data_IF_080936087879
#
_entry.id   IF_080936087879
#
_cell.length_a   1.000
_cell.length_b   1.000
_cell.length_c   1.000
_cell.angle_alpha   90.00
_cell.angle_beta   90.00
_cell.angle_gamma   90.00
#
_symmetry.space_group_name_H-M   'P 1'
#
loop_
_entity.id
_entity.type
_entity.pdbx_description
1 polymer ?
#
# COMPACT_ATOMS: atom_id res chain seq x y z
N UNK A 1 -16.85 -3.08 10.32
CA UNK A 1 -15.63 -2.31 9.14
C UNK A 1 -14.20 -2.03 10.84
N UNK A 2 -13.22 -2.42 9.91
CA UNK A 2 -12.10 -2.66 10.79
C UNK A 2 -11.94 -0.86 11.64
N UNK A 3 -11.12 -0.66 11.84
CA UNK A 3 -9.88 0.46 12.53
C UNK A 3 -9.21 1.35 11.09
N UNK A 4 -8.51 0.24 10.90
CA UNK A 4 -7.69 0.38 9.75
C UNK A 4 -8.70 0.77 8.61
N UNK A 5 -9.71 0.12 8.14
CA UNK A 5 -11.00 0.48 6.94
C UNK A 5 -11.37 1.93 7.24
N UNK A 6 -11.37 2.76 8.57
CA UNK A 6 -11.75 3.50 8.83
C UNK A 6 -10.74 4.99 8.88
N UNK A 7 -9.50 4.43 8.73
CA UNK A 7 -8.35 5.20 8.82
C UNK A 7 -8.25 5.45 7.07
N UNK A 8 -8.33 4.28 6.27
CA UNK A 8 -7.67 4.96 4.94
C UNK A 8 -8.80 5.43 4.17
N UNK A 9 -10.48 5.35 4.65
CA UNK A 9 -11.56 5.99 4.59
C UNK A 9 -11.30 7.85 4.67
N UNK A 10 -10.60 8.03 6.11
CA UNK A 10 -10.78 9.17 6.42
C UNK A 10 -9.25 9.91 5.83
N UNK A 11 -8.36 9.03 5.30
CA UNK A 11 -7.14 9.58 4.87
C UNK A 11 -7.57 10.03 3.32
N UNK A 12 -8.78 9.03 2.36
CA UNK A 12 -9.13 9.13 1.50
C UNK A 12 -9.55 10.80 0.54
N UNK A 13 -10.78 10.75 1.83
CA UNK A 13 -11.71 11.95 2.03
C UNK A 13 -11.02 12.80 2.02
N UNK A 14 -9.82 13.21 2.73
CA UNK A 14 -9.06 14.47 3.18
C UNK A 14 -7.90 14.71 1.72
N UNK A 15 -7.64 13.27 0.91
CA UNK A 15 -6.88 13.51 0.26
C UNK A 15 -5.54 13.28 0.87
N UNK A 16 -5.02 12.80 1.87
CA UNK A 16 -3.86 12.44 2.37
C UNK A 16 -3.40 11.30 2.56
N UNK A 17 -1.76 10.97 2.96
CA UNK A 17 -0.75 10.04 2.76
C UNK A 17 -0.58 9.63 1.55
N UNK A 18 -1.02 8.68 1.29
CA UNK A 18 -0.43 7.39 -0.35
C UNK A 18 -1.66 8.66 -1.29
N UNK A 19 -2.93 8.83 -0.79
CA UNK A 19 -4.04 9.64 -2.12
C UNK A 19 -3.36 10.84 -2.15
N UNK A 20 -2.07 11.00 -1.68
CA UNK A 20 -1.48 12.19 -2.48
C UNK A 20 -0.56 11.86 -3.65
N UNK A 21 0.05 10.86 -4.01
CA UNK A 21 0.82 10.57 -4.57
C UNK A 21 0.24 10.22 -6.23
N UNK A 22 0.65 10.12 -7.50
CA UNK A 22 0.50 10.35 -8.78
C UNK A 22 -0.74 9.30 -9.21
N UNK A 23 -0.43 8.01 -8.12
CA UNK A 23 -1.02 6.96 -8.44
C UNK A 23 -0.98 5.97 -7.23
N UNK A 24 -2.09 5.81 -7.00
CA UNK A 24 -2.31 4.85 -5.35
C UNK A 24 -2.85 3.51 -5.35
N UNK A 25 -2.73 2.24 -5.20
CA UNK A 25 -3.77 1.08 -4.71
C UNK A 25 -3.76 0.81 -3.81
N UNK A 26 -5.25 -0.06 -2.45
CA UNK A 26 -5.39 -0.98 -1.59
C UNK A 26 -5.66 -1.92 -1.96
N UNK A 27 -4.89 -2.83 -0.86
CA UNK A 27 -5.36 -4.54 -1.32
C UNK A 27 -5.78 -4.95 -0.38
N UNK A 28 -6.46 -6.03 -0.79
CA UNK A 28 -6.84 -6.84 0.24
C UNK A 28 -7.23 -8.17 -0.31
N UNK A 29 -7.55 -8.74 0.75
CA UNK A 29 -8.15 -10.70 0.28
C UNK A 29 -9.37 -10.74 -0.16
N UNK A 30 -9.95 -9.70 -0.30
CA UNK A 30 -11.48 -9.16 -0.28
C UNK A 30 -11.49 -7.66 -1.06
N UNK A 31 -12.83 -7.45 -2.17
CA UNK A 31 -13.15 -6.64 -2.90
C UNK A 31 -13.78 -5.81 -1.68
N UNK A 32 -12.94 -4.32 -1.29
CA UNK A 32 -13.77 -4.31 0.34
C UNK A 32 -13.89 -2.39 -0.14
N UNK A 33 -15.57 -2.15 -0.12
CA UNK A 33 -15.58 -0.74 -0.39
C UNK A 33 -15.07 0.12 1.21
N UNK A 34 -14.01 1.18 0.98
CA UNK A 34 -13.24 1.63 1.31
C UNK A 34 -13.88 3.14 2.39
N UNK A 35 -14.33 4.06 0.48
CA UNK A 35 -15.43 4.88 0.66
C UNK A 35 -15.81 5.27 -0.49
N UNK A 36 -17.29 6.04 -0.73
CA UNK A 36 -17.42 6.12 -2.16
C UNK A 36 -16.34 6.21 -3.14
N UNK A 37 -16.34 5.22 -4.31
CA UNK A 37 -15.51 5.34 -5.04
C UNK A 37 -14.20 4.78 -5.14
N UNK A 38 -13.41 4.16 -3.64
CA UNK A 38 -12.62 3.53 -3.51
C UNK A 38 -12.86 1.92 -2.94
N UNK A 39 -12.44 0.82 -3.74
CA UNK A 39 -12.50 -0.66 -3.56
C UNK A 39 -11.40 -1.25 -3.50
N UNK A 40 -11.03 -1.83 -2.45
CA UNK A 40 -9.49 -2.43 -2.45
C UNK A 40 -9.70 -3.74 -3.70
N UNK A 41 -8.06 -3.62 -4.59
CA UNK A 41 -7.73 -4.69 -5.25
C UNK A 41 -7.38 -6.40 -4.47
N UNK A 42 -7.98 -7.03 -5.14
CA UNK A 42 -7.83 -8.36 -4.19
C UNK A 42 -6.76 -9.09 -4.69
N UNK A 43 -6.22 -9.31 -3.42
CA UNK A 43 -4.89 -10.54 -3.63
C UNK A 43 -5.62 -11.85 -3.16
N UNK A 44 -5.20 -12.61 -3.71
CA UNK A 44 -5.32 -14.07 -3.61
C UNK A 44 -4.68 -15.08 -2.28
N UNK A 45 -4.83 -14.78 -1.16
CA UNK A 45 -4.06 -14.74 0.09
C UNK A 45 -5.10 -15.05 0.96
N UNK A 46 -5.10 -15.42 2.21
CA UNK A 46 -6.09 -15.01 3.27
C UNK A 46 -5.12 -13.72 4.16
N UNK A 47 -3.83 -13.36 3.51
CA UNK A 47 -3.47 -12.58 4.27
C UNK A 47 -3.25 -12.89 5.73
N UNK A 48 -2.83 -13.91 6.37
CA UNK A 48 -3.11 -14.43 8.07
C UNK A 48 -1.36 -15.20 7.74
N UNK A 49 -0.83 -14.52 9.42
CA UNK A 49 0.59 -15.18 9.55
C UNK A 49 0.28 -15.39 11.35
N UNK A 50 1.36 -16.48 11.40
CA UNK A 50 2.11 -16.47 12.87
C UNK A 50 2.30 -15.77 13.22
N UNK A 51 2.50 -16.00 14.85
CA UNK A 51 3.57 -15.38 15.41
C UNK A 51 5.27 -15.88 15.55
N UNK A 52 6.28 -15.50 15.06
CA UNK A 52 7.22 -16.16 15.78
C UNK A 52 8.75 -15.82 15.48
N UNK A 53 9.59 -16.81 15.26
CA UNK A 53 11.15 -16.83 15.39
C UNK A 53 11.56 -16.10 16.78
N UNK A 54 13.09 -15.89 16.57
CA UNK A 54 13.79 -15.17 17.80
C UNK A 54 12.96 -14.08 18.92
N UNK A 55 11.86 -13.16 18.42
CA UNK A 55 11.50 -11.60 18.88
C UNK A 55 10.34 -12.21 19.03
N UNK A 56 9.63 -13.21 18.35
CA UNK A 56 8.15 -13.72 18.60
C UNK A 56 7.44 -12.44 17.85
N UNK A 57 7.72 -12.27 16.73
CA UNK A 57 7.16 -11.28 15.68
C UNK A 57 6.12 -11.65 14.51
N UNK A 58 5.47 -10.94 14.07
CA UNK A 58 4.85 -11.62 12.72
C UNK A 58 5.52 -11.82 11.74
N UNK A 59 5.77 -13.24 11.22
CA UNK A 59 6.27 -13.30 10.26
C UNK A 59 5.26 -13.68 8.79
N UNK A 60 5.36 -12.33 8.15
CA UNK A 60 4.33 -11.62 7.25
C UNK A 60 5.46 -11.74 5.84
N UNK A 61 6.25 -12.39 5.63
CA UNK A 61 6.96 -12.64 4.37
C UNK A 61 6.28 -13.40 3.22
N UNK A 62 5.45 -14.34 3.06
CA UNK A 62 4.38 -14.79 2.25
C UNK A 62 3.11 -13.80 1.98
N UNK A 63 2.78 -13.25 3.06
CA UNK A 63 1.67 -11.53 2.53
C UNK A 63 2.48 -10.99 1.69
N UNK A 64 3.84 -10.63 1.93
CA UNK A 64 4.41 -9.22 1.40
C UNK A 64 4.54 -10.02 -0.59
N UNK A 65 5.10 -11.41 -0.58
CA UNK A 65 5.01 -11.70 -1.61
C UNK A 65 3.81 -11.59 -1.95
N UNK A 66 2.65 -12.23 -1.77
CA UNK A 66 1.18 -12.36 -2.57
C UNK A 66 0.75 -10.99 -2.92
N UNK A 67 1.04 -10.03 -2.03
CA UNK A 67 0.48 -8.59 -2.29
C UNK A 67 1.90 -8.22 -3.62
N UNK A 68 2.75 -8.14 -3.55
CA UNK A 68 3.63 -7.52 -4.64
C UNK A 68 3.64 -8.12 -5.78
N UNK A 69 3.31 -9.78 -5.91
CA UNK A 69 3.05 -10.50 -6.63
C UNK A 69 1.78 -9.82 -7.43
N UNK A 70 0.54 -9.49 -6.99
CA UNK A 70 -0.34 -8.81 -7.68
C UNK A 70 -0.10 -7.14 -8.03
N UNK A 71 0.68 -6.64 -7.43
CA UNK A 71 1.35 -4.84 -7.87
C UNK A 71 2.07 -5.48 -9.11
N UNK A 72 3.26 -6.66 -9.16
CA UNK A 72 3.78 -7.24 -10.77
C UNK A 72 2.40 -7.42 -11.94
N UNK A 73 1.58 -7.79 -10.98
CA UNK A 73 0.41 -8.42 -12.31
C UNK A 73 0.01 -6.94 -12.88
N UNK A 74 -0.43 -5.79 -11.99
CA UNK A 74 -1.10 -4.79 -11.78
C UNK A 74 -0.47 -3.76 -13.12
N UNK A 75 0.52 -4.24 -13.00
CA UNK A 75 1.85 -3.48 -13.66
C UNK A 75 1.50 -1.35 -13.69
N UNK A 76 0.58 -1.37 -12.79
CA UNK A 76 0.65 0.77 -12.41
C UNK A 76 1.91 1.42 -12.17
N UNK A 77 2.64 0.52 -11.39
CA UNK A 77 4.09 0.95 -11.38
C UNK A 77 5.01 0.74 -12.62
N UNK A 78 4.80 0.39 -13.81
CA UNK A 78 5.50 0.71 -14.82
C UNK A 78 5.30 2.06 -15.72
N UNK A 79 4.48 2.55 -15.05
CA UNK A 79 4.40 4.33 -15.64
C UNK A 79 4.58 5.18 -14.71
N UNK A 80 5.19 5.26 -13.45
CA UNK A 80 6.11 5.70 -12.31
C UNK A 80 7.24 5.57 -12.29
N UNK A 81 7.58 6.23 -11.73
CA UNK A 81 9.79 5.72 -11.72
C UNK A 81 10.06 5.46 -10.34
N UNK A 82 8.67 5.63 -9.00
CA UNK A 82 8.86 4.87 -7.73
C UNK A 82 7.71 4.11 -7.02
N UNK A 83 7.69 3.44 -6.32
CA UNK A 83 6.80 2.78 -5.73
C UNK A 83 6.84 2.83 -4.52
N UNK A 84 5.70 3.04 -3.56
CA UNK A 84 6.00 3.03 -2.23
C UNK A 84 5.30 2.40 -1.34
N UNK A 85 5.34 1.38 -0.53
CA UNK A 85 4.53 0.86 0.12
C UNK A 85 4.28 1.15 1.60
N UNK A 86 2.81 1.73 2.35
CA UNK A 86 2.97 2.46 3.38
C UNK A 86 1.26 1.51 4.60
N UNK A 87 1.78 0.89 5.69
CA UNK A 87 0.48 0.50 6.22
C UNK A 87 -0.50 1.62 6.35
N UNK A 88 -1.71 1.57 7.03
CA UNK A 88 -2.70 1.96 6.24
C UNK A 88 -2.67 3.38 7.83
N UNK A 89 -1.61 2.68 9.02
CA UNK A 89 -1.68 3.51 10.01
C UNK A 89 -0.55 4.24 10.10
N UNK A 90 0.30 4.49 9.00
CA UNK A 90 1.43 4.75 8.55
C UNK A 90 1.37 6.74 8.21
N UNK A 91 2.41 7.48 8.91
CA UNK A 91 2.21 9.23 8.39
C UNK A 91 3.12 9.17 7.21
N UNK A 92 2.49 8.75 5.65
CA UNK A 92 3.10 9.46 5.33
C UNK A 92 3.00 10.66 4.06
N UNK A 93 3.98 11.61 3.67
CA UNK A 93 4.08 12.60 3.22
C UNK A 93 4.70 12.79 1.72
N UNK A 94 3.91 12.67 0.23
CA UNK A 94 4.32 12.20 -1.11
C UNK A 94 5.15 13.11 -1.31
N UNK A 95 5.17 14.24 -0.99
CA UNK A 95 5.65 15.80 -1.31
C UNK A 95 6.76 16.09 -0.68
N UNK A 96 7.89 15.29 0.66
CA UNK A 96 8.63 15.43 1.06
C UNK A 96 9.67 14.56 -0.03
N UNK A 97 8.85 13.19 0.14
CA UNK A 97 9.70 11.93 -0.96
C UNK A 97 10.02 12.20 -2.12
N UNK A 98 8.95 12.87 -2.72
CA UNK A 98 9.15 13.34 -4.61
C UNK A 98 10.33 14.48 -4.37
N UNK A 99 10.48 15.57 -3.27
CA UNK A 99 11.59 16.30 -3.14
C UNK A 99 12.82 15.87 -3.00
N UNK A 100 12.65 14.77 -2.00
CA UNK A 100 14.47 13.64 -1.82
C UNK A 100 14.60 12.82 -3.15
N UNK A 101 13.67 12.54 -3.69
CA UNK A 101 14.06 11.65 -4.80
C UNK A 101 14.36 12.08 -6.18
N UNK A 102 14.04 13.08 -6.16
CA UNK A 102 14.20 14.39 -7.70
C UNK A 102 15.45 14.40 -7.42
N UNK A 103 16.41 14.22 -6.93
CA UNK A 103 18.18 13.43 -6.72
C UNK A 103 18.41 12.58 -7.77
N UNK A 104 17.39 11.61 -7.30
CA UNK A 104 17.79 10.45 -8.22
C UNK A 104 17.14 9.66 -9.11
N UNK A 105 17.34 10.75 -9.82
CA UNK A 105 16.43 10.39 -11.68
C UNK A 105 17.09 8.71 -12.23
N UNK A 106 16.13 8.10 -12.73
CA UNK A 106 16.55 7.12 -13.60
C UNK A 106 17.76 7.14 -14.48
N UNK A 107 18.98 6.87 -14.28
CA UNK A 107 20.22 7.11 -15.08
C UNK A 107 20.21 5.91 -15.89
N UNK A 108 20.23 6.20 -17.40
CA UNK A 108 19.85 4.71 -18.16
C UNK A 108 21.67 3.93 -18.30
#
# INVERSE_FOLDING_TARGET
KSYEQGLLAMQFLRRVGIFLCSAFQVYSNASILIAPGLNTGVVRSNLTCTAGGEFNTALNLDIFLAVWAQVFHDQTFMRYDWTAKADPDTVFFPDRLRRLLAKHGETE
#
